data_IF_889975954488
#
_entry.id   IF_889975954488
#
_cell.length_a   1.000
_cell.length_b   1.000
_cell.length_c   1.000
_cell.angle_alpha   90.00
_cell.angle_beta   90.00
_cell.angle_gamma   90.00
#
_symmetry.space_group_name_H-M   'P 1'
#
loop_
_entity.id
_entity.type
_entity.pdbx_description
1 polymer ?
#
# COMPACT_ATOMS: atom_id res chain seq x y z
N UNK A 1 4.64 -0.94 9.78
CA UNK A 1 3.51 0.23 9.86
C UNK A 1 3.80 1.42 10.19
N UNK A 2 3.53 2.63 9.32
CA UNK A 2 4.31 4.56 9.94
C UNK A 2 3.09 4.93 9.90
N UNK A 3 2.85 5.82 10.65
CA UNK A 3 1.87 6.62 11.15
C UNK A 3 2.42 8.05 10.80
N UNK A 4 1.99 8.68 9.65
CA UNK A 4 2.22 10.16 9.23
C UNK A 4 1.11 11.17 9.75
N UNK A 5 1.46 12.33 10.30
CA UNK A 5 0.07 12.74 10.71
C UNK A 5 -1.49 12.07 10.78
N UNK A 6 -0.95 11.53 11.81
CA UNK A 6 -1.97 10.64 12.33
C UNK A 6 -2.88 9.49 11.34
N UNK A 7 -1.94 9.21 10.02
CA UNK A 7 -2.29 8.73 9.11
C UNK A 7 -1.42 7.40 9.02
N UNK A 8 -2.51 6.00 9.17
CA UNK A 8 -1.10 4.93 8.92
C UNK A 8 -1.36 4.35 7.71
N UNK A 9 0.28 4.56 7.61
CA UNK A 9 0.41 4.10 6.36
C UNK A 9 1.18 3.05 6.00
N UNK A 10 1.24 2.23 4.55
CA UNK A 10 2.02 0.95 4.53
C UNK A 10 3.02 1.15 3.57
N UNK A 11 3.90 0.10 3.87
CA UNK A 11 5.51 0.09 3.05
C UNK A 11 4.89 -1.50 1.98
N UNK A 12 5.28 -1.76 1.21
CA UNK A 12 5.13 -2.85 0.45
C UNK A 12 5.57 -4.25 1.59
N UNK A 13 6.76 -4.01 2.25
CA UNK A 13 6.85 -5.19 3.49
C UNK A 13 5.64 -4.92 4.02
N UNK A 14 5.10 -4.46 4.78
CA UNK A 14 3.70 -4.33 5.33
C UNK A 14 2.44 -4.74 4.34
N UNK A 15 2.32 -4.59 3.52
CA UNK A 15 1.52 -5.25 2.56
C UNK A 15 1.35 -6.75 2.26
N UNK A 16 3.11 -7.35 2.14
CA UNK A 16 3.38 -8.28 1.76
C UNK A 16 3.23 -9.54 3.14
N UNK A 17 3.71 -9.37 3.85
CA UNK A 17 3.02 -9.65 5.57
C UNK A 17 1.52 -9.43 5.98
N UNK A 18 0.95 -8.14 5.45
CA UNK A 18 -0.75 -8.73 5.93
C UNK A 18 -1.60 -9.74 4.70
N UNK A 19 -1.36 -9.59 3.50
CA UNK A 19 -1.91 -10.28 2.32
C UNK A 19 -1.12 -11.45 1.89
N UNK A 20 -0.02 -11.94 2.58
CA UNK A 20 0.56 -13.14 2.36
C UNK A 20 1.03 -13.06 0.92
N UNK A 21 1.62 -12.38 0.24
CA UNK A 21 1.62 -12.35 -1.28
C UNK A 21 3.35 -12.25 -0.88
N UNK A 22 3.93 -12.14 -2.24
CA UNK A 22 4.82 -11.74 -3.01
C UNK A 22 5.71 -10.13 -2.65
N UNK A 23 6.57 -10.46 -2.20
CA UNK A 23 6.93 -8.40 -2.45
C UNK A 23 6.99 -7.80 -3.87
N UNK A 24 7.21 -8.29 -4.86
CA UNK A 24 7.15 -8.23 -5.77
C UNK A 24 5.67 -7.95 -6.45
N UNK A 25 4.81 -8.52 -5.82
CA UNK A 25 3.24 -8.06 -6.29
C UNK A 25 2.43 -6.99 -5.19
N UNK A 26 3.48 -6.93 -4.17
CA UNK A 26 3.47 -5.82 -3.06
C UNK A 26 3.48 -4.83 -4.12
N UNK A 27 4.81 -4.50 -4.59
CA UNK A 27 5.27 -3.33 -5.28
C UNK A 27 4.00 -2.79 -6.44
N UNK A 28 3.98 -4.11 -7.08
CA UNK A 28 2.76 -4.35 -8.36
C UNK A 28 1.62 -3.63 -7.61
N UNK A 29 0.94 -3.32 -6.82
CA UNK A 29 -0.10 -3.12 -6.12
C UNK A 29 0.67 -1.87 -6.07
N UNK A 30 1.05 -1.41 -5.46
CA UNK A 30 1.43 0.18 -4.95
C UNK A 30 1.79 1.11 -6.23
N UNK A 31 2.42 -0.03 -6.93
CA UNK A 31 2.58 0.91 -8.28
C UNK A 31 1.38 1.38 -9.33
N UNK A 32 0.19 0.90 -9.08
CA UNK A 32 -0.81 1.45 -9.65
C UNK A 32 -1.09 2.78 -9.01
N UNK A 33 -2.12 3.51 -10.47
CA UNK A 33 -2.02 4.83 -10.20
C UNK A 33 -3.75 4.37 -9.14
N UNK A 34 -4.27 3.68 -9.53
CA UNK A 34 -5.30 3.29 -8.39
C UNK A 34 -5.23 3.44 -6.80
N UNK A 35 -4.08 2.62 -6.56
CA UNK A 35 -3.42 2.17 -4.98
C UNK A 35 -3.21 4.05 -4.63
N UNK A 36 -2.69 4.43 -5.45
CA UNK A 36 -2.50 6.27 -4.78
C UNK A 36 -1.16 6.09 -4.02
N UNK A 37 -0.05 4.88 -4.04
CA UNK A 37 1.21 5.55 -3.15
C UNK A 37 2.06 6.22 -3.68
N UNK A 38 2.18 6.77 -2.67
CA UNK A 38 3.10 8.33 -2.94
C UNK A 38 4.84 7.56 -2.26
N UNK A 39 6.35 8.24 -2.81
CA UNK A 39 7.23 8.20 -2.73
C UNK A 39 7.39 9.13 -1.11
N UNK A 40 8.27 8.48 0.03
CA UNK A 40 8.07 9.69 1.20
C UNK A 40 9.34 9.03 1.46
N UNK A 41 10.25 10.05 1.26
CA UNK A 41 11.88 9.85 1.35
C UNK A 41 12.66 9.06 -0.05
N UNK A 42 12.51 8.00 0.75
CA UNK A 42 13.45 6.80 0.04
C UNK A 42 12.37 5.55 -0.24
N UNK A 43 11.01 5.52 0.57
CA UNK A 43 10.07 4.53 0.67
C UNK A 43 9.19 5.01 0.20
N UNK A 44 8.38 3.65 -1.07
CA UNK A 44 6.72 4.21 -1.28
C UNK A 44 5.85 3.28 -0.16
N UNK A 45 4.44 4.63 0.36
CA UNK A 45 4.22 4.14 0.79
C UNK A 45 2.37 4.47 0.40
N UNK A 46 1.41 3.34 0.96
CA UNK A 46 0.14 3.91 0.70
C UNK A 46 -0.10 4.06 1.60
N UNK A 47 -1.65 4.86 1.88
CA UNK A 47 -2.34 5.23 2.99
C UNK A 47 -3.39 4.23 3.30
N UNK A 48 -3.94 3.46 4.36
CA UNK A 48 -4.67 2.60 4.66
C UNK A 48 -5.90 2.92 3.73
N UNK A 49 -6.43 4.21 3.74
CA UNK A 49 -7.47 4.31 3.20
C UNK A 49 -7.33 3.99 1.75
N UNK A 50 -6.09 4.58 1.04
CA UNK A 50 -6.14 4.09 -0.29
C UNK A 50 -5.97 2.71 -0.45
N UNK A 51 -5.52 1.91 0.74
CA UNK A 51 -5.38 0.64 0.45
C UNK A 51 -6.59 0.10 0.50
N UNK A 52 -7.33 0.14 0.84
CA UNK A 52 -8.78 -0.37 1.36
C UNK A 52 -9.91 0.14 0.28
N UNK A 53 -9.56 0.91 -0.36
CA UNK A 53 -10.17 1.36 -1.77
C UNK A 53 -10.05 0.29 -3.00
N UNK A 54 -8.38 0.25 -3.10
CA UNK A 54 -8.11 -0.54 -3.64
C UNK A 54 -8.49 -2.01 -4.23
N UNK A 55 -8.21 -2.88 -2.66
CA UNK A 55 -8.73 -3.89 -2.16
C UNK A 55 -10.18 -4.11 -2.37
N UNK A 56 -11.03 -3.15 -2.24
CA UNK A 56 -12.41 -2.43 -2.64
C UNK A 56 -13.04 -3.17 -3.82
N UNK A 57 -12.20 -2.55 -4.61
CA UNK A 57 -12.43 -2.34 -6.19
C UNK A 57 -11.77 -3.21 -6.58
N UNK A 58 -11.21 -4.86 -6.05
CA UNK A 58 -10.24 -5.74 -6.89
C UNK A 58 -11.68 -6.64 -6.53
N UNK A 59 -12.53 -6.82 -5.80
CA UNK A 59 -13.26 -7.57 -5.62
C UNK A 59 -14.66 -8.09 -6.59
N UNK A 60 -14.59 -6.73 -7.26
CA UNK A 60 -15.57 -6.47 -8.59
C UNK A 60 -14.82 -6.85 -9.73
#
# INVERSE_FOLDING_TARGET
MVQISGIKMFSAEDICRNLHIAKETAYAIMKTKEAGAKYIGRKLLISEDNLRKYLNNEKN
#
